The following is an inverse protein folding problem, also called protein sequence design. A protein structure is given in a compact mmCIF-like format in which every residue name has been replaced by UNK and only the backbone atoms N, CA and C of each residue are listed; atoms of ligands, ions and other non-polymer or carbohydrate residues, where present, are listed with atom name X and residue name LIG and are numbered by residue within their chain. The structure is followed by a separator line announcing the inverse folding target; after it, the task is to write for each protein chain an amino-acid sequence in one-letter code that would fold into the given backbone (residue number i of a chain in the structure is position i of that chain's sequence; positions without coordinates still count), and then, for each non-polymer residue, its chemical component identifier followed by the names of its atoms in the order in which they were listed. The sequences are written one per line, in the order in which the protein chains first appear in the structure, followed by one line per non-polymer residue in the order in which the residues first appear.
data_IF_962667780768
#
_entry.id   IF_962667780768
#
_cell.length_a   1.000
_cell.length_b   1.000
_cell.length_c   1.000
_cell.angle_alpha   90.00
_cell.angle_beta   90.00
_cell.angle_gamma   90.00
#
_symmetry.space_group_name_H-M   'P 1'
#
loop_
_entity.id
_entity.type
_entity.pdbx_description
1 polymer ?
#
# COMPACT_ATOMS: atom_id res chain seq x y z
N UNK A 1 -3.39 25.69 9.83
CA UNK A 1 -2.81 26.00 11.27
C UNK A 1 -2.06 25.41 11.58
N UNK A 2 -0.68 25.76 11.97
CA UNK A 2 0.23 25.20 12.22
C UNK A 2 0.20 24.70 13.81
N UNK A 3 0.35 23.55 14.23
CA UNK A 3 -0.04 22.87 15.59
C UNK A 3 1.12 23.02 16.52
N UNK A 4 1.04 24.46 16.92
CA UNK A 4 2.15 24.76 18.18
C UNK A 4 2.03 23.81 19.02
N UNK A 5 3.47 22.97 18.18
CA UNK A 5 3.93 22.25 19.30
C UNK A 5 5.55 22.81 19.68
N UNK A 6 5.56 23.18 21.41
CA UNK A 6 7.18 22.92 21.62
C UNK A 6 8.17 21.93 21.65
N UNK A 7 7.43 21.06 20.91
CA UNK A 7 8.45 19.92 20.60
C UNK A 7 9.20 19.80 19.09
N UNK A 8 9.83 19.56 18.65
CA UNK A 8 10.27 19.28 17.51
C UNK A 8 9.39 18.13 16.92
N UNK A 9 9.13 18.53 15.90
CA UNK A 9 8.37 17.28 15.06
C UNK A 9 9.13 16.56 14.32
N UNK A 10 9.12 15.08 14.09
CA UNK A 10 10.05 14.01 13.75
C UNK A 10 9.12 13.64 12.47
N UNK A 11 7.47 13.57 12.30
CA UNK A 11 7.55 13.09 10.52
C UNK A 11 6.15 14.64 10.22
N UNK A 12 5.99 14.71 8.90
CA UNK A 12 5.13 15.26 8.18
C UNK A 12 4.46 14.67 7.91
N UNK A 13 3.23 14.69 7.75
CA UNK A 13 1.93 14.69 6.75
C UNK A 13 1.56 15.54 5.58
N UNK A 14 1.32 14.64 4.32
CA UNK A 14 1.77 15.80 3.11
C UNK A 14 0.64 15.18 2.51
N UNK A 15 -0.69 15.89 2.47
CA UNK A 15 -2.19 15.83 1.25
C UNK A 15 -1.52 16.58 -0.02
N UNK A 16 -2.13 15.63 -0.47
CA UNK A 16 -1.76 15.93 -2.30
C UNK A 16 -3.27 15.78 -2.76
N UNK A 17 -3.20 16.50 -3.59
CA UNK A 17 -4.48 16.34 -4.74
C UNK A 17 -4.15 15.50 -6.17
N UNK A 18 -4.42 14.59 -6.70
CA UNK A 18 -4.63 14.17 -8.25
C UNK A 18 -5.43 14.26 -8.61
N UNK A 19 -5.87 15.03 -10.02
CA UNK A 19 -7.17 14.84 -10.58
C UNK A 19 -6.89 13.36 -11.79
N UNK A 20 -8.11 13.05 -11.47
CA UNK A 20 -8.14 11.96 -12.35
C UNK A 20 -8.27 12.00 -13.95
N UNK A 21 -8.63 13.18 -14.53
CA UNK A 21 -9.24 13.20 -15.54
C UNK A 21 -8.03 14.37 -16.20
N UNK A 22 -6.94 14.91 -15.28
CA UNK A 22 -5.62 15.33 -16.08
C UNK A 22 -4.52 15.11 -15.24
N UNK A 23 -3.46 15.88 -15.93
CA UNK A 23 -2.29 15.27 -14.90
C UNK A 23 -2.14 16.16 -13.63
N UNK A 24 -3.30 17.27 -13.23
CA UNK A 24 -2.62 18.35 -12.65
C UNK A 24 -2.80 17.46 -10.72
N UNK A 25 -1.89 17.98 -10.38
CA UNK A 25 -1.46 17.34 -9.02
C UNK A 25 -0.80 18.60 -8.40
N UNK A 26 -1.43 18.46 -6.35
CA UNK A 26 -0.69 19.76 -5.83
C UNK A 26 -0.83 18.89 -4.42
N UNK A 27 0.20 19.87 -3.74
CA UNK A 27 0.23 20.17 -2.50
C UNK A 27 -0.85 20.79 -2.04
N UNK A 28 -1.66 20.14 -1.14
CA UNK A 28 -3.03 21.05 -0.40
C UNK A 28 -2.83 21.26 1.01
N UNK A 29 -2.27 20.54 1.65
CA UNK A 29 -1.81 20.90 2.83
C UNK A 29 -0.49 20.01 3.25
N UNK A 30 0.25 20.86 4.30
CA UNK A 30 1.38 19.83 4.79
C UNK A 30 1.34 20.11 6.47
N UNK A 31 1.24 19.33 7.67
CA UNK A 31 1.09 19.13 8.65
C UNK A 31 2.24 18.41 9.25
N UNK A 32 3.71 19.10 9.91
CA UNK A 32 4.38 18.59 10.69
C UNK A 32 4.37 18.36 11.92
N UNK A 33 4.20 16.98 12.41
CA UNK A 33 3.96 16.31 13.41
C UNK A 33 4.95 15.59 14.43
N UNK A 34 4.37 15.53 15.70
CA UNK A 34 5.34 14.61 16.53
C UNK A 34 4.78 13.00 16.24
N UNK A 35 3.66 13.55 17.54
CA UNK A 35 2.86 11.88 17.60
C UNK A 35 1.30 12.63 16.83
N UNK A 36 0.82 11.79 16.16
CA UNK A 36 -0.41 11.59 15.79
C UNK A 36 -1.61 10.38 15.77
N UNK A 37 -2.85 10.68 16.92
CA UNK A 37 -3.50 9.93 16.92
C UNK A 37 -4.39 9.75 15.55
N UNK A 38 -5.54 8.59 15.20
CA UNK A 38 -6.64 8.49 14.24
C UNK A 38 -7.77 9.60 14.62
N UNK A 39 -8.19 9.97 15.28
CA UNK A 39 -9.07 10.88 15.53
C UNK A 39 -9.00 12.33 15.20
N UNK A 40 -7.31 12.64 14.97
CA UNK A 40 -7.26 14.45 14.82
C UNK A 40 -6.88 13.77 13.75
N UNK A 41 -5.94 12.54 12.99
CA UNK A 41 -5.93 12.36 11.65
C UNK A 41 -6.97 12.58 10.60
N UNK A 42 -8.02 11.92 10.73
CA UNK A 42 -9.42 11.76 10.32
C UNK A 42 -10.09 13.15 10.53
N UNK A 43 -9.84 14.29 11.19
CA UNK A 43 -9.78 15.52 11.84
C UNK A 43 -9.58 16.05 10.08
N UNK A 44 -8.53 16.52 10.28
CA UNK A 44 -7.33 16.82 9.26
C UNK A 44 -8.10 16.35 7.55
N UNK A 45 -7.84 15.15 7.43
CA UNK A 45 -8.72 14.47 6.40
C UNK A 45 -9.99 14.86 5.90
N UNK A 46 -11.04 14.48 6.58
CA UNK A 46 -12.85 15.39 6.89
C UNK A 46 -12.15 17.16 6.11
N UNK A 47 -11.90 17.64 6.89
CA UNK A 47 -11.66 19.26 6.83
C UNK A 47 -11.25 19.12 5.17
N UNK A 48 -9.43 18.66 5.17
CA UNK A 48 -9.21 19.16 3.67
C UNK A 48 -10.12 18.41 2.45
N UNK A 49 -10.93 17.47 2.40
CA UNK A 49 -12.02 16.81 2.05
C UNK A 49 -12.98 17.90 1.61
N UNK A 50 -13.54 18.39 2.84
CA UNK A 50 -14.57 19.39 2.53
C UNK A 50 -13.99 20.85 2.07
N UNK A 51 -12.52 21.42 2.15
CA UNK A 51 -11.99 22.99 1.87
C UNK A 51 -12.38 22.89 0.24
N UNK A 52 -11.67 21.29 -0.33
CA UNK A 52 -11.10 21.29 -1.49
C UNK A 52 -12.74 21.19 -2.30
N UNK A 53 -13.99 20.91 -1.59
CA UNK A 53 -15.09 20.20 -2.51
C UNK A 53 -15.53 22.14 -2.72
N UNK A 54 -15.29 22.93 -1.30
CA UNK A 54 -15.72 24.67 -1.67
C UNK A 54 -15.39 24.87 -2.11
N UNK A 55 -14.42 24.85 -2.61
CA UNK A 55 -13.54 25.53 -3.56
C UNK A 55 -13.79 24.66 -5.50
N UNK A 56 -14.69 23.61 -5.74
CA UNK A 56 -15.19 23.78 -6.65
C UNK A 56 -14.04 22.17 -7.18
N UNK A 57 -13.64 21.36 -6.34
CA UNK A 57 -12.49 19.67 -6.76
C UNK A 57 -13.83 19.03 -6.54
N UNK A 58 -14.12 17.94 -6.75
CA UNK A 58 -14.81 16.91 -6.04
C UNK A 58 -13.46 15.61 -6.14
N UNK A 59 -13.65 15.68 -4.61
CA UNK A 59 -12.89 14.51 -4.09
C UNK A 59 -13.85 13.46 -4.77
N UNK A 60 -13.14 12.33 -4.76
CA UNK A 60 -13.91 10.74 -5.04
C UNK A 60 -13.56 9.96 -4.42
N UNK A 61 -11.94 10.46 -3.74
CA UNK A 61 -11.33 9.01 -2.89
C UNK A 61 -10.25 9.77 -2.26
N UNK A 62 -10.00 9.07 -1.35
CA UNK A 62 -8.46 9.21 -0.49
C UNK A 62 -7.96 7.88 -0.73
N UNK A 63 -6.47 8.20 -1.57
CA UNK A 63 -5.16 7.02 -1.54
C UNK A 63 -4.27 6.67 -0.06
N UNK A 64 -3.78 5.97 0.68
CA UNK A 64 -2.98 6.08 1.48
C UNK A 64 -2.79 4.67 1.64
N UNK A 65 -1.84 4.43 2.38
CA UNK A 65 -0.38 3.21 2.57
C UNK A 65 -1.93 2.49 3.90
N UNK A 66 -1.15 1.12 4.12
CA UNK A 66 -2.09 0.40 5.08
C UNK A 66 -1.33 0.76 6.57
N UNK A 67 -1.28 1.44 6.79
CA UNK A 67 -0.85 1.97 8.09
C UNK A 67 -1.84 2.05 9.37
N UNK A 68 -1.70 1.59 10.30
CA UNK A 68 -2.85 1.59 11.62
C UNK A 68 -3.45 2.85 11.53
N UNK A 69 -2.79 4.12 11.56
CA UNK A 69 -3.53 5.34 11.85
C UNK A 69 -4.23 5.99 10.60
N UNK A 70 -3.69 5.63 8.87
CA UNK A 70 -4.78 5.58 8.36
C UNK A 70 -5.94 4.66 8.39
N UNK A 71 -6.03 3.91 8.31
CA UNK A 71 -7.16 2.74 8.71
C UNK A 71 -7.85 2.95 9.79
N UNK A 72 -7.18 3.66 11.00
CA UNK A 72 -8.14 3.99 12.29
C UNK A 72 -8.78 5.17 12.05
N UNK A 73 -7.93 6.38 11.13
CA UNK A 73 -8.76 7.61 10.41
C UNK A 73 -9.83 7.33 9.52
N UNK A 74 -9.67 6.37 8.64
CA UNK A 74 -10.53 6.28 7.48
C UNK A 74 -12.09 5.71 8.04
N UNK A 75 -11.62 4.40 9.55
CA UNK A 75 -12.91 3.98 9.84
C UNK A 75 -13.91 5.14 10.68
N UNK A 76 -13.38 5.93 10.35
CA UNK A 76 -14.42 7.20 11.36
C UNK A 76 -14.93 7.35 10.70
N UNK A 77 -15.26 7.65 9.14
CA UNK A 77 -16.20 8.04 8.10
C UNK A 77 -16.93 7.23 8.24
N UNK A 78 -17.50 6.16 9.14
CA UNK A 78 -18.81 5.60 9.37
C UNK A 78 -18.96 5.72 10.88
N UNK A 79 -20.58 5.38 11.26
CA UNK A 79 -21.23 5.54 12.77
C UNK A 79 -21.61 4.47 12.69
N UNK A 80 -21.25 3.29 13.67
CA UNK A 80 -19.85 3.24 13.92
C UNK A 80 -18.55 3.33 13.42
N UNK A 81 -17.87 3.20 13.76
CA UNK A 81 -16.05 2.97 13.37
C UNK A 81 -15.90 1.57 12.28
N UNK A 82 -16.09 1.57 11.54
CA UNK A 82 -15.71 0.41 10.78
C UNK A 82 -14.74 0.95 9.43
N UNK A 83 -13.91 -0.10 9.33
CA UNK A 83 -12.63 -0.09 8.17
C UNK A 83 -13.85 -0.32 6.70
N UNK A 84 -13.81 0.31 5.80
CA UNK A 84 -14.73 -0.20 4.48
C UNK A 84 -13.65 0.29 3.34
N UNK A 85 -14.16 0.40 2.00
CA UNK A 85 -13.53 0.47 1.17
C UNK A 85 -14.62 1.74 0.51
N UNK A 86 -16.08 2.30 0.87
CA UNK A 86 -16.48 2.87 0.27
C UNK A 86 -17.27 3.62 1.28
N UNK A 87 -17.24 5.03 1.52
CA UNK A 87 -18.09 5.86 3.14
C UNK A 87 -18.83 7.01 1.73
N UNK A 88 -20.08 7.06 2.91
CA UNK A 88 -20.67 8.68 2.30
C UNK A 88 -19.50 9.81 2.78
N UNK A 89 -19.54 10.42 1.75
CA UNK A 89 -18.79 11.79 0.98
C UNK A 89 -19.53 12.79 1.92
N UNK A 90 -18.32 13.21 2.98
CA UNK A 90 -18.20 14.47 3.98
C UNK A 90 -19.19 15.42 3.29
N UNK A 91 -19.14 15.83 2.52
CA UNK A 91 -19.92 16.97 1.50
C UNK A 91 -21.20 16.63 1.79
N UNK A 92 -21.29 15.69 0.83
CA UNK A 92 -22.84 15.39 0.05
C UNK A 92 -22.82 13.29 0.29
N UNK A 93 -23.74 13.57 1.47
CA UNK A 93 -23.86 12.06 1.86
C UNK A 93 -24.24 10.68 1.13
N UNK A 94 -24.88 11.89 -0.02
CA UNK A 94 -25.32 10.66 -1.36
C UNK A 94 -24.11 9.82 -2.26
N UNK A 95 -23.29 10.70 -2.27
CA UNK A 95 -21.78 10.75 -3.17
C UNK A 95 -21.07 9.63 -2.14
N UNK A 96 -20.67 8.21 -3.07
CA UNK A 96 -19.51 7.83 -2.24
C UNK A 96 -18.09 8.25 -2.17
N UNK A 97 -17.61 8.23 -1.19
CA UNK A 97 -16.21 8.53 -1.28
C UNK A 97 -15.35 7.48 -0.90
N UNK A 98 -14.27 6.82 -1.66
CA UNK A 98 -13.80 5.82 -1.99
C UNK A 98 -12.24 5.44 -1.23
N UNK A 99 -12.67 4.37 -0.56
CA UNK A 99 -11.21 4.15 0.28
C UNK A 99 -10.40 3.09 -0.44
N UNK A 100 -8.46 4.07 -1.17
CA UNK A 100 -8.13 3.16 -1.72
C UNK A 100 -6.75 2.94 -1.10
N UNK A 101 -6.39 1.39 -0.92
CA UNK A 101 -4.73 1.17 -0.40
C UNK A 101 -3.79 1.46 -1.89
N UNK A 102 -3.05 2.02 -1.50
CA UNK A 102 -1.64 2.15 -2.37
C UNK A 102 -1.31 0.55 -2.83
N UNK A 103 -1.46 0.26 -3.67
CA UNK A 103 -1.54 -0.98 -4.67
C UNK A 103 0.27 -1.88 -4.73
N UNK A 104 1.40 -0.07 -4.48
CA UNK A 104 2.42 -0.40 -4.50
C UNK A 104 3.11 -0.67 -3.24
N UNK A 105 2.40 -0.21 -2.63
CA UNK A 105 2.44 -0.81 -0.75
C UNK A 105 2.35 -1.86 -0.42
N UNK A 106 0.94 -2.53 -1.04
CA UNK A 106 0.55 -3.58 -1.22
C UNK A 106 1.91 -4.56 -1.84
N UNK A 107 2.32 -3.95 -2.95
CA UNK A 107 3.08 -5.30 -3.48
C UNK A 107 4.26 -5.80 -3.23
N UNK A 108 5.10 -4.49 -2.26
CA UNK A 108 6.56 -4.64 -1.40
C UNK A 108 5.69 -5.48 -0.20
N UNK A 109 4.46 -5.38 0.26
CA UNK A 109 4.21 -6.63 1.29
C UNK A 109 4.42 -7.65 1.10
N UNK A 110 4.06 -8.19 -0.13
CA UNK A 110 3.43 -9.61 -0.80
C UNK A 110 5.07 -10.47 -0.45
N UNK A 111 6.23 -10.12 -1.35
CA UNK A 111 7.73 -11.09 -1.22
C UNK A 111 8.11 -10.80 0.39
N UNK A 112 7.94 -9.52 0.87
CA UNK A 112 8.48 -9.43 2.00
C UNK A 112 7.45 -10.49 3.61
N UNK A 113 6.59 -10.59 3.03
CA UNK A 113 6.12 -11.29 4.24
C UNK A 113 6.19 -13.28 3.70
N UNK A 114 6.42 -13.07 2.45
CA UNK A 114 6.92 -14.13 1.79
C UNK A 114 8.40 -15.23 2.35
N UNK A 115 9.04 -14.17 1.84
CA UNK A 115 10.51 -14.53 2.55
C UNK A 115 10.28 -14.49 4.10
N UNK A 116 9.52 -14.11 5.15
CA UNK A 116 9.68 -13.97 6.67
C UNK A 116 8.51 -15.18 6.74
N UNK A 117 7.89 -16.15 6.20
CA UNK A 117 7.46 -17.58 6.52
C UNK A 117 8.28 -18.74 6.92
N UNK A 118 7.80 -18.79 8.49
CA UNK A 118 8.58 -20.07 9.19
C UNK A 118 8.29 -21.51 8.93
N UNK A 119 7.59 -21.72 7.93
CA UNK A 119 7.18 -23.16 6.91
C UNK A 119 8.50 -23.84 6.41
N UNK A 120 8.82 -24.83 6.17
CA UNK A 120 9.68 -25.30 4.90
C UNK A 120 9.24 -24.83 4.09
N UNK A 121 10.23 -24.65 3.40
CA UNK A 121 10.05 -23.60 2.02
C UNK A 121 9.80 -22.47 1.60
N UNK A 122 9.47 -21.82 2.58
CA UNK A 122 8.59 -20.42 3.62
C UNK A 122 8.08 -20.07 2.15
N UNK A 123 6.46 -21.64 1.91
CA UNK A 123 5.71 -21.31 1.37
C UNK A 123 4.35 -20.51 1.73
N UNK A 124 3.58 -20.08 0.79
CA UNK A 124 2.54 -19.41 0.55
C UNK A 124 1.37 -19.70 0.24
N UNK A 125 0.45 -20.17 1.01
CA UNK A 125 -0.72 -20.34 0.36
C UNK A 125 -2.30 -19.68 -0.11
N UNK A 126 -2.48 -20.19 -1.48
CA UNK A 126 -3.42 -19.52 -1.86
C UNK A 126 -4.69 -19.88 -2.68
N UNK A 127 -5.87 -19.64 -2.74
CA UNK A 127 -6.88 -20.58 -3.42
C UNK A 127 -6.34 -20.63 -4.80
N UNK A 128 -7.12 -21.65 -5.10
CA UNK A 128 -7.05 -21.71 -6.95
C UNK A 128 -8.35 -20.53 -7.03
N UNK A 129 -7.74 -19.93 -8.24
CA UNK A 129 -8.54 -18.46 -8.67
C UNK A 129 -9.89 -19.53 -10.10
N UNK A 130 -9.63 -20.16 -10.27
CA UNK A 130 -10.19 -20.84 -11.45
C UNK A 130 -11.37 -21.71 -11.07
N UNK A 131 -10.96 -22.50 -9.66
CA UNK A 131 -11.77 -23.27 -8.80
C UNK A 131 -11.81 -23.00 -7.09
N UNK A 132 -12.72 -21.89 -6.89
CA UNK A 132 -12.60 -21.58 -5.16
C UNK A 132 -13.07 -22.63 -4.33
N UNK A 133 -13.29 -23.98 -4.91
CA UNK A 133 -14.02 -24.88 -4.12
C UNK A 133 -12.86 -25.87 -4.08
N UNK A 134 -12.04 -25.62 -4.61
CA UNK A 134 -10.87 -26.84 -4.52
C UNK A 134 -10.13 -26.58 -3.42
N UNK A 135 -9.98 -28.10 -2.25
CA UNK A 135 -8.91 -27.95 -1.51
C UNK A 135 -8.03 -29.14 -2.11
N UNK A 136 -6.52 -29.51 -1.42
CA UNK A 136 -6.26 -28.65 -0.52
C UNK A 136 -6.08 -27.08 -1.14
N UNK A 137 -5.42 -25.90 -0.80
CA UNK A 137 -5.25 -24.47 -1.06
C UNK A 137 -3.62 -24.95 -1.94
N UNK A 138 -4.14 -24.36 -3.14
CA UNK A 138 -2.33 -24.28 -3.80
C UNK A 138 -1.28 -23.73 -3.07
N UNK A 139 0.24 -24.00 -3.00
CA UNK A 139 1.06 -23.61 -2.42
C UNK A 139 2.19 -23.13 -3.62
N UNK A 140 2.56 -21.74 -3.17
CA UNK A 140 4.09 -21.27 -3.61
C UNK A 140 5.11 -21.38 -2.98
N UNK A 141 6.48 -21.98 -3.15
CA UNK A 141 7.27 -22.21 -2.57
C UNK A 141 8.52 -21.44 -2.75
N UNK A 142 9.19 -20.42 -1.82
CA UNK A 142 9.74 -19.25 -2.28
C UNK A 142 11.22 -19.83 -2.20
N UNK A 143 11.63 -21.00 -1.30
CA UNK A 143 13.14 -21.78 -2.12
C UNK A 143 13.37 -22.14 -3.26
N UNK A 144 11.90 -22.28 -3.76
CA UNK A 144 12.38 -23.03 -5.34
C UNK A 144 12.49 -21.97 -6.09
N UNK A 145 12.61 -20.61 -6.47
CA UNK A 145 13.04 -19.36 -6.85
C UNK A 145 14.52 -19.02 -6.42
N UNK A 146 14.77 -19.46 -5.55
CA UNK A 146 16.44 -19.46 -4.96
C UNK A 146 17.01 -20.25 -5.52
N UNK A 147 16.43 -22.01 -5.65
CA UNK A 147 17.40 -23.24 -6.63
C UNK A 147 16.99 -22.44 -7.89
N UNK A 148 16.51 -21.66 -8.42
CA UNK A 148 15.98 -21.54 -10.24
C UNK A 148 17.46 -20.69 -10.38
N UNK A 149 17.55 -19.48 -9.62
CA UNK A 149 18.92 -18.76 -9.49
C UNK A 149 19.89 -19.47 -9.49
N UNK A 150 20.32 -20.20 -8.51
CA UNK A 150 21.36 -21.16 -8.22
C UNK A 150 21.76 -22.07 -9.83
N UNK A 151 20.77 -22.57 -9.93
CA UNK A 151 20.85 -23.58 -11.38
C UNK A 151 21.34 -22.91 -12.39
N UNK A 152 20.79 -22.16 -12.40
CA UNK A 152 20.78 -20.88 -13.70
C UNK A 152 22.20 -19.80 -13.39
N UNK A 153 22.59 -20.02 -12.63
CA UNK A 153 24.31 -19.15 -11.99
C UNK A 153 25.30 -19.09 -13.04
N UNK A 154 25.69 -20.15 -13.29
CA UNK A 154 26.59 -20.41 -14.15
C UNK A 154 26.40 -20.92 -15.46
N UNK A 155 24.88 -20.41 -15.94
CA UNK A 155 24.52 -20.56 -17.20
C UNK A 155 24.69 -19.23 -18.18
N UNK A 156 25.33 -18.94 -19.86
CA UNK A 156 25.62 -18.38 -20.00
C UNK A 156 24.30 -17.63 -20.33
N UNK A 157 23.12 -18.35 -20.58
CA UNK A 157 21.77 -17.95 -20.96
C UNK A 157 20.90 -17.99 -20.08
N UNK A 158 20.09 -17.46 -19.62
CA UNK A 158 19.46 -17.86 -18.12
C UNK A 158 18.03 -17.57 -19.25
N UNK A 159 16.69 -18.60 -18.29
CA UNK A 159 15.39 -18.54 -18.22
C UNK A 159 15.11 -17.05 -17.73
N UNK A 160 15.45 -17.30 -16.13
CA UNK A 160 14.97 -16.02 -15.07
C UNK A 160 16.08 -15.29 -14.98
N UNK A 161 16.50 -14.67 -16.28
CA UNK A 161 17.73 -13.83 -15.95
C UNK A 161 17.45 -12.34 -15.25
N UNK A 162 15.92 -11.67 -15.32
CA UNK A 162 15.50 -10.62 -14.28
C UNK A 162 15.78 -11.05 -12.40
N UNK A 163 15.65 -12.46 -12.21
CA UNK A 163 15.90 -12.76 -11.44
C UNK A 163 17.21 -12.84 -10.66
N UNK A 164 17.34 -11.65 -9.62
CA UNK A 164 18.39 -11.53 -8.70
C UNK A 164 18.33 -11.86 -7.07
N UNK A 165 20.14 -12.17 -6.72
CA UNK A 165 20.03 -12.12 -5.41
C UNK A 165 19.74 -10.77 -4.66
N UNK A 166 19.78 -10.07 -4.86
CA UNK A 166 18.93 -8.95 -4.25
C UNK A 166 17.39 -9.02 -4.28
N UNK A 167 16.81 -9.49 -4.99
CA UNK A 167 15.05 -9.90 -4.78
C UNK A 167 15.11 -10.76 -4.45
N UNK A 168 15.86 -12.21 -4.03
CA UNK A 168 15.82 -13.20 -3.38
C UNK A 168 16.04 -12.91 -1.99
N UNK A 169 17.18 -12.05 -1.63
CA UNK A 169 17.93 -11.82 0.38
C UNK A 169 17.66 -10.23 0.01
N UNK A 170 16.46 -9.44 -0.05
CA UNK A 170 17.25 -8.08 0.26
C UNK A 170 16.91 -8.05 1.42
N UNK A 171 17.84 -6.77 1.92
CA UNK A 171 18.48 -5.70 2.83
C UNK A 171 17.04 -4.89 3.17
N UNK A 172 17.14 -4.40 4.31
CA UNK A 172 15.70 -3.40 4.74
C UNK A 172 15.29 -2.54 3.54
N UNK A 173 16.43 -1.81 3.49
CA UNK A 173 16.58 -0.77 2.64
C UNK A 173 15.62 -1.04 0.82
N UNK A 174 16.25 -2.36 0.68
CA UNK A 174 15.91 -3.01 -0.91
C UNK A 174 14.47 -3.43 -0.70
N UNK A 175 14.02 -3.88 0.53
CA UNK A 175 12.60 -4.15 0.48
C UNK A 175 11.65 -3.10 0.22
N UNK A 176 12.22 -1.58 0.54
CA UNK A 176 11.25 -0.84 -0.09
C UNK A 176 11.02 -0.48 -2.11
N UNK A 177 11.95 -1.30 -2.60
CA UNK A 177 12.28 -1.19 -3.82
C UNK A 177 11.16 -1.95 -4.79
N UNK A 178 10.49 -1.22 -5.25
CA UNK A 178 9.39 -1.87 -5.93
C UNK A 178 9.62 -2.68 -7.42
N UNK A 179 11.23 -2.44 -7.85
CA UNK A 179 11.63 -2.87 -9.01
C UNK A 179 12.16 -4.10 -8.74
N UNK A 180 12.52 -4.53 -7.49
CA UNK A 180 13.19 -5.61 -7.06
C UNK A 180 11.81 -7.11 -7.20
N UNK A 181 10.57 -5.92 -6.47
CA UNK A 181 8.82 -7.07 -6.27
C UNK A 181 8.95 -7.95 -7.58
N UNK A 182 9.09 -6.86 -8.86
CA UNK A 182 8.94 -7.24 -10.18
C UNK A 182 9.80 -7.94 -10.57
N UNK A 183 10.67 -8.33 -9.93
CA UNK A 183 11.74 -9.75 -10.51
C UNK A 183 11.34 -11.10 -10.09
N UNK A 184 10.53 -11.03 -8.56
CA UNK A 184 9.79 -12.14 -8.55
C UNK A 184 8.60 -12.21 -9.01
N UNK A 185 7.66 -11.01 -9.19
CA UNK A 185 6.76 -11.61 -9.90
C UNK A 185 6.56 -10.81 -11.58
N UNK A 186 7.00 -11.73 -12.54
CA UNK A 186 7.16 -11.36 -13.57
C UNK A 186 6.92 -12.63 -14.61
N UNK A 187 6.39 -11.87 -16.06
CA UNK A 187 6.53 -13.29 -16.65
C UNK A 187 7.52 -13.56 -17.40
N UNK A 188 8.34 -14.51 -17.52
CA UNK A 188 9.52 -14.98 -17.93
C UNK A 188 8.96 -15.31 -18.83
N UNK A 189 8.90 -14.52 -20.45
CA UNK A 189 8.81 -14.32 -21.79
C UNK A 189 9.42 -13.61 -22.70
#
# INVERSE_FOLDING_TARGET
MAYNSEQAATSAYVFMIQSLLSPFKEVVHIMPVKKIDGEKYFAVVKKTIVELDSIGFKVIGVVSDKNSINRKAMSNFSVPPKLSIVYPHPSEPSNPLFFVIDSMHIFKCIPNNWINQKNAGQCFYFPDFEDHNKFPLLEANFSTLKQLYDIESNNLVKFAYGLTLKALCPTNLEKQNVKLVLKIFNNFE
#
